data_IF_393569386799
#
_entry.id   IF_393569386799
#
_cell.length_a   1.000
_cell.length_b   1.000
_cell.length_c   1.000
_cell.angle_alpha   90.00
_cell.angle_beta   90.00
_cell.angle_gamma   90.00
#
_symmetry.space_group_name_H-M   'P 1'
#
loop_
_entity.id
_entity.type
_entity.pdbx_description
1 polymer ?
#
# COMPACT_ATOMS: atom_id res chain seq x y z
N UNK A 1 9.12 -14.31 7.14
CA UNK A 1 9.11 -12.91 6.47
C UNK A 1 7.77 -12.80 7.24
N UNK A 2 7.11 -11.44 7.40
CA UNK A 2 5.85 -11.05 7.78
C UNK A 2 5.51 -9.65 5.92
N UNK A 3 4.05 -9.83 6.02
CA UNK A 3 3.83 -9.49 4.78
C UNK A 3 3.57 -8.03 5.01
N UNK A 4 3.89 -7.30 3.98
CA UNK A 4 4.30 -5.49 3.78
C UNK A 4 2.84 -5.08 3.15
N UNK A 5 2.33 -3.93 4.28
CA UNK A 5 1.41 -3.43 3.28
C UNK A 5 1.47 -2.43 3.73
N UNK A 6 1.11 -1.36 2.30
CA UNK A 6 1.18 0.04 2.33
C UNK A 6 -0.25 0.15 2.19
N UNK A 7 -0.85 1.27 2.67
CA UNK A 7 -1.94 1.72 2.88
C UNK A 7 -2.50 3.06 2.79
N UNK A 8 -3.59 3.55 1.98
CA UNK A 8 -4.12 4.84 2.22
C UNK A 8 -4.16 5.16 3.40
N UNK A 9 -3.61 6.23 4.23
CA UNK A 9 -3.91 6.59 5.50
C UNK A 9 -5.56 7.23 5.53
N UNK A 10 -5.94 7.54 4.56
CA UNK A 10 -7.68 7.58 5.00
C UNK A 10 -8.86 6.74 4.58
N UNK A 11 -8.36 5.61 4.25
CA UNK A 11 -9.09 3.99 4.46
C UNK A 11 -9.23 4.28 6.11
N UNK A 12 -10.38 4.40 7.31
CA UNK A 12 -10.79 4.07 8.24
C UNK A 12 -10.43 3.04 8.84
N UNK A 13 -9.90 2.77 9.48
CA UNK A 13 -9.44 1.29 10.40
C UNK A 13 -8.16 0.83 9.70
N UNK A 14 -7.64 1.23 8.92
CA UNK A 14 -7.02 0.25 7.85
C UNK A 14 -5.49 -0.14 8.82
N UNK A 15 -5.29 0.44 9.57
CA UNK A 15 -3.77 -0.40 10.55
C UNK A 15 -4.48 -1.73 11.48
N UNK A 16 -5.21 -1.26 11.82
CA UNK A 16 -6.26 -1.86 12.84
C UNK A 16 -6.33 -3.45 12.46
N UNK A 17 -7.00 -3.00 10.88
CA UNK A 17 -8.06 -4.34 10.23
C UNK A 17 -6.87 -5.40 9.58
N UNK A 18 -5.71 -4.58 9.56
CA UNK A 18 -4.78 -5.48 8.65
C UNK A 18 -3.61 -5.87 9.04
N UNK A 19 -3.56 -4.78 10.57
CA UNK A 19 -2.55 -5.42 11.79
C UNK A 19 -1.88 -7.20 11.96
N UNK A 20 -3.15 -7.75 11.96
CA UNK A 20 -3.30 -9.70 11.77
C UNK A 20 -2.78 -9.89 10.82
N UNK A 21 -2.35 -9.16 9.83
CA UNK A 21 -1.75 -9.94 8.36
C UNK A 21 -0.87 -9.90 8.02
N UNK A 22 -0.18 -8.49 8.58
CA UNK A 22 1.22 -8.16 8.14
C UNK A 22 1.76 -6.95 8.87
N UNK A 23 2.75 -6.29 8.27
CA UNK A 23 3.48 -4.99 8.70
C UNK A 23 2.44 -3.69 7.66
N UNK A 24 1.82 -2.86 8.68
CA UNK A 24 0.86 -1.69 7.85
C UNK A 24 1.49 -0.59 8.05
N UNK A 25 1.63 -0.32 6.76
CA UNK A 25 2.34 1.63 6.77
C UNK A 25 1.31 2.55 5.83
N UNK A 26 1.23 2.92 6.84
CA UNK A 26 -0.21 4.15 5.92
C UNK A 26 0.47 5.36 5.74
N UNK A 27 0.29 5.64 4.94
CA UNK A 27 0.32 7.01 3.65
C UNK A 27 -0.67 7.56 3.35
N UNK A 28 -0.40 9.28 3.08
CA UNK A 28 -1.44 10.27 2.72
C UNK A 28 -1.29 9.97 1.18
N UNK A 29 -2.26 10.08 0.52
CA UNK A 29 -2.49 9.33 -1.00
C UNK A 29 -1.01 10.17 -1.98
N UNK A 30 -0.93 11.18 -1.75
CA UNK A 30 0.25 11.83 -2.16
C UNK A 30 1.47 11.07 -1.74
N UNK A 31 1.58 10.23 -1.16
CA UNK A 31 3.02 9.49 -0.99
C UNK A 31 3.12 8.38 -0.99
N UNK A 32 2.16 7.63 -1.80
CA UNK A 32 1.92 6.64 -2.48
C UNK A 32 2.47 6.53 -4.10
N UNK A 33 3.96 6.16 -3.65
CA UNK A 33 4.94 6.18 -4.86
C UNK A 33 5.98 5.15 -5.68
N UNK A 34 6.27 4.69 -6.86
CA UNK A 34 7.03 4.05 -7.49
C UNK A 34 8.00 3.33 -5.82
N UNK A 35 8.56 4.25 -5.20
CA UNK A 35 9.36 3.82 -4.60
C UNK A 35 8.93 3.17 -3.11
N UNK A 36 7.88 4.24 -2.38
CA UNK A 36 7.32 3.58 -1.11
C UNK A 36 6.49 2.06 -1.41
N UNK A 37 5.92 1.83 -2.73
CA UNK A 37 5.22 0.40 -3.06
C UNK A 37 6.33 -0.60 -3.59
N UNK A 38 7.64 -0.28 -4.03
CA UNK A 38 8.98 -1.40 -4.23
C UNK A 38 8.34 -2.30 -3.21
N UNK A 39 8.67 -2.84 -2.36
CA UNK A 39 8.99 -3.82 -1.45
C UNK A 39 7.91 -4.09 -0.46
N UNK A 40 6.67 -3.46 -0.96
CA UNK A 40 5.70 -3.68 -0.72
C UNK A 40 4.52 -5.07 -1.34
N UNK A 41 3.99 -5.87 -0.43
CA UNK A 41 3.07 -6.49 -0.94
C UNK A 41 2.07 -6.43 -1.11
N UNK A 42 1.31 -5.77 -0.73
CA UNK A 42 -0.01 -5.20 -0.74
C UNK A 42 0.08 -3.98 -0.29
N UNK A 43 -0.97 -3.59 -1.78
CA UNK A 43 -1.27 -1.57 -2.24
C UNK A 43 -3.08 -1.64 -1.55
N UNK A 44 -3.23 -0.80 -1.09
CA UNK A 44 -4.42 -0.92 -0.35
C UNK A 44 -4.84 0.85 -0.36
N UNK A 45 -5.67 0.91 -1.48
CA UNK A 45 -5.56 2.08 -1.73
C UNK A 45 -7.47 2.69 -1.74
N UNK A 46 -7.50 4.46 -2.11
CA UNK A 46 -9.36 4.91 -2.66
C UNK A 46 -8.83 5.26 -4.00
N UNK A 47 -9.97 5.96 -4.25
CA UNK A 47 -9.87 6.66 -5.80
C UNK A 47 -9.10 7.62 -6.25
N UNK A 48 -8.42 8.22 -5.53
CA UNK A 48 -7.61 9.33 -5.50
C UNK A 48 -5.98 8.95 -5.75
N UNK A 49 -6.26 7.77 -5.47
CA UNK A 49 -4.15 7.03 -5.86
C UNK A 49 -4.77 6.38 -7.55
N UNK A 50 -4.39 7.00 -8.22
CA UNK A 50 -4.05 6.47 -9.69
C UNK A 50 -3.39 5.08 -9.93
N UNK A 51 -3.90 3.96 -9.65
CA UNK A 51 -2.61 2.83 -9.54
C UNK A 51 -2.78 2.18 -11.07
N UNK A 52 -1.12 2.61 -12.03
CA UNK A 52 -1.31 1.93 -13.29
C UNK A 52 0.19 1.77 -13.03
N UNK A 53 0.40 1.37 -14.05
CA UNK A 53 1.85 0.66 -14.70
C UNK A 53 3.05 1.27 -13.91
N UNK A 54 3.49 2.61 -14.05
CA UNK A 54 4.29 3.48 -13.48
C UNK A 54 4.28 3.07 -12.28
N UNK A 55 3.18 3.00 -11.16
CA UNK A 55 3.27 2.99 -9.69
C UNK A 55 3.68 1.50 -9.46
N UNK A 56 3.15 0.60 -10.03
CA UNK A 56 4.08 -0.81 -9.77
C UNK A 56 4.77 -1.34 -10.26
N UNK A 57 5.72 -0.48 -11.67
CA UNK A 57 6.57 -1.01 -12.26
C UNK A 57 8.09 -1.27 -11.37
N UNK A 58 8.31 -2.80 -10.96
CA UNK A 58 9.80 -3.54 -10.57
C UNK A 58 8.86 -3.54 -9.01
N UNK A 59 7.78 -3.61 -8.33
CA UNK A 59 6.88 -3.51 -7.05
C UNK A 59 7.08 -5.20 -6.93
N UNK A 60 7.05 -5.35 -5.29
CA UNK A 60 6.67 -6.22 -5.24
C UNK A 60 5.39 -7.30 -4.64
N UNK A 61 4.34 -6.12 -5.48
CA UNK A 61 3.05 -5.76 -4.78
C UNK A 61 2.28 -7.04 -6.43
N UNK A 62 1.30 -7.87 -5.23
CA UNK A 62 0.35 -8.96 -5.92
C UNK A 62 -0.79 -8.70 -5.93
N UNK A 63 -1.08 -7.97 -4.30
CA UNK A 63 -2.76 -7.11 -4.62
C UNK A 63 -2.81 -5.65 -3.98
N UNK A 64 -3.81 -5.61 -5.08
CA UNK A 64 -4.18 -4.14 -4.74
C UNK A 64 -5.92 -4.10 -4.47
#
# INVERSE_FOLDING_TARGET
MIVKIVADESIPFVVECFSSIGEVEALGSGRITPSAVADADILLVRTVTDVNAELLAGSSVRFV
#
